data_IF_142795612428
#
_entry.id   IF_142795612428
#
_cell.length_a   1.000
_cell.length_b   1.000
_cell.length_c   1.000
_cell.angle_alpha   90.00
_cell.angle_beta   90.00
_cell.angle_gamma   90.00
#
_symmetry.space_group_name_H-M   'P 1'
#
loop_
_entity.id
_entity.type
_entity.pdbx_description
1 polymer ?
#
# COMPACT_ATOMS: atom_id res chain seq x y z
N UNK A 1 3.88 3.55 -22.38
CA UNK A 1 3.45 2.39 -21.66
C UNK A 1 1.97 2.90 -21.73
N UNK A 2 0.88 1.72 -21.87
CA UNK A 2 -0.58 2.19 -22.00
C UNK A 2 -1.18 1.95 -21.10
N UNK A 3 -1.73 3.53 -20.11
CA UNK A 3 -1.84 3.86 -18.71
C UNK A 3 -3.64 2.62 -18.43
N UNK A 4 -4.01 2.42 -19.48
CA UNK A 4 -5.54 1.20 -19.11
C UNK A 4 -4.87 -0.08 -19.14
N UNK A 5 -3.82 -0.80 -19.95
CA UNK A 5 -2.99 -2.01 -19.35
C UNK A 5 -2.18 -1.71 -18.37
N UNK A 6 -1.63 -0.98 -17.67
CA UNK A 6 -0.96 -0.61 -16.11
C UNK A 6 -2.16 -0.63 -15.31
N UNK A 7 -3.40 0.00 -14.85
CA UNK A 7 -4.45 0.18 -13.84
C UNK A 7 -4.89 -1.38 -14.48
N UNK A 8 -5.70 -1.88 -15.33
CA UNK A 8 -6.16 -3.16 -15.27
C UNK A 8 -5.10 -4.40 -14.42
N UNK A 9 -3.78 -3.87 -14.49
CA UNK A 9 -2.80 -4.69 -13.49
C UNK A 9 -2.63 -4.53 -12.14
N UNK A 10 -3.06 -2.96 -11.85
CA UNK A 10 -2.75 -2.60 -10.87
C UNK A 10 -3.80 -3.20 -9.87
N UNK A 11 -3.90 -4.71 -9.23
CA UNK A 11 -4.76 -5.49 -8.36
C UNK A 11 -4.43 -4.67 -6.72
N UNK A 12 -5.41 -4.27 -5.42
CA UNK A 12 -5.34 -4.12 -4.38
C UNK A 12 -4.74 -5.16 -3.73
N UNK A 13 -3.86 -4.68 -2.73
CA UNK A 13 -3.52 -6.16 -1.88
C UNK A 13 -4.77 -7.13 -1.09
N UNK A 14 -6.13 -6.77 -0.99
CA UNK A 14 -6.82 -7.51 -0.80
C UNK A 14 -7.39 -8.56 -1.93
N UNK A 15 -7.18 -7.88 -3.16
CA UNK A 15 -7.34 -8.98 -4.41
C UNK A 15 -6.08 -9.78 -4.71
N UNK A 16 -4.70 -9.43 -3.96
CA UNK A 16 -3.34 -10.13 -3.71
C UNK A 16 -3.72 -11.32 -2.68
N UNK A 17 -4.18 -10.70 -1.66
CA UNK A 17 -5.01 -11.92 -0.79
C UNK A 17 -5.57 -12.73 -1.20
N UNK A 18 -6.69 -12.64 -1.85
CA UNK A 18 -7.73 -13.25 -1.97
C UNK A 18 -7.30 -14.26 -3.43
N UNK A 19 -6.24 -13.76 -3.95
CA UNK A 19 -5.46 -15.25 -5.27
C UNK A 19 -4.76 -15.79 -4.46
N UNK A 20 -4.40 -15.46 -3.02
CA UNK A 20 -3.07 -15.99 -1.93
C UNK A 20 -3.78 -17.28 -1.88
N UNK A 21 -5.66 -17.35 -1.42
CA UNK A 21 -6.21 -18.12 -0.81
C UNK A 21 -6.03 -18.27 0.99
N UNK A 22 -5.63 -16.82 1.46
CA UNK A 22 -5.14 -16.44 2.86
C UNK A 22 -6.49 -16.64 3.27
N UNK A 23 -6.26 -17.78 4.75
CA UNK A 23 -7.61 -17.40 5.88
C UNK A 23 -8.02 -16.34 6.35
N UNK A 24 -7.72 -14.93 5.73
CA UNK A 24 -8.18 -14.00 6.15
C UNK A 24 -8.41 -13.04 5.09
N UNK A 25 -8.48 -13.47 3.94
CA UNK A 25 -9.07 -12.78 2.67
C UNK A 25 -10.20 -11.61 2.73
N UNK A 26 -11.26 -12.31 3.51
CA UNK A 26 -12.59 -11.84 3.77
C UNK A 26 -12.85 -10.22 4.66
N UNK A 27 -11.79 -10.49 5.49
CA UNK A 27 -11.17 -9.66 6.46
C UNK A 27 -10.62 -8.25 5.54
N UNK A 28 -9.66 -8.80 5.22
CA UNK A 28 -8.80 -7.60 4.04
C UNK A 28 -9.84 -7.08 3.38
N UNK A 29 -10.39 -7.85 2.57
CA UNK A 29 -11.79 -7.13 2.03
C UNK A 29 -12.43 -5.87 2.19
N UNK A 30 -12.79 -7.04 3.59
CA UNK A 30 -13.83 -5.60 4.60
C UNK A 30 -13.43 -4.51 4.77
N UNK A 31 -11.59 -4.57 5.19
CA UNK A 31 -10.85 -3.89 5.58
C UNK A 31 -10.76 -2.11 4.87
N UNK A 32 -10.24 -2.56 3.39
CA UNK A 32 -10.17 -2.21 1.99
C UNK A 32 -11.71 -1.77 1.58
N UNK A 33 -12.71 -2.45 1.81
CA UNK A 33 -13.93 -1.43 1.21
C UNK A 33 -14.52 -0.44 2.31
N UNK A 34 -14.60 -0.79 3.94
CA UNK A 34 -14.82 0.08 4.57
C UNK A 34 -13.72 1.21 4.86
N UNK A 35 -12.79 1.30 4.36
CA UNK A 35 -11.65 2.11 4.32
C UNK A 35 -12.16 3.80 4.42
N UNK A 36 -13.10 4.29 3.38
CA UNK A 36 -13.33 5.22 3.17
C UNK A 36 -14.94 5.48 4.89
N UNK A 37 -15.29 5.32 5.36
CA UNK A 37 -16.43 5.11 6.28
C UNK A 37 -15.22 5.24 7.28
N UNK A 38 -13.76 4.55 7.53
CA UNK A 38 -13.14 4.59 8.38
C UNK A 38 -12.40 6.27 8.57
N UNK A 39 -12.11 6.66 7.67
CA UNK A 39 -11.91 7.88 7.67
C UNK A 39 -12.37 8.90 7.82
N UNK A 40 -14.20 8.78 7.41
CA UNK A 40 -15.06 9.64 7.51
C UNK A 40 -15.04 9.50 8.92
N UNK A 41 -15.12 9.13 9.69
CA UNK A 41 -15.40 8.99 11.30
C UNK A 41 -14.16 9.50 11.89
N UNK A 42 -13.15 9.26 11.14
CA UNK A 42 -11.85 10.01 12.08
C UNK A 42 -12.10 11.88 11.63
N UNK A 43 -13.02 11.96 10.26
CA UNK A 43 -12.83 13.19 9.96
C UNK A 43 -13.27 13.74 10.77
N UNK A 44 -14.52 13.78 11.37
CA UNK A 44 -15.85 13.86 12.12
C UNK A 44 -15.10 13.90 13.57
N UNK A 45 -13.88 13.04 14.07
CA UNK A 45 -13.76 13.14 15.51
C UNK A 45 -12.58 13.80 15.92
N UNK A 46 -11.95 13.95 15.02
CA UNK A 46 -10.36 14.37 14.56
C UNK A 46 -9.73 14.73 13.40
N UNK A 47 -10.42 15.74 12.46
CA UNK A 47 -10.70 16.07 11.64
C UNK A 47 -9.48 16.16 10.74
N UNK A 48 -9.73 14.77 10.83
CA UNK A 48 -8.23 14.00 9.44
C UNK A 48 -8.99 14.51 7.92
N UNK A 49 -8.64 15.26 7.08
CA UNK A 49 -8.91 15.15 5.86
C UNK A 49 -8.50 14.08 5.03
N UNK A 50 -9.98 13.76 3.89
CA UNK A 50 -9.70 12.44 3.15
C UNK A 50 -10.17 12.66 1.82
N UNK A 51 -10.27 11.61 1.31
CA UNK A 51 -10.77 11.56 -0.69
C UNK A 51 -12.08 11.73 -0.34
N UNK A 52 -13.25 12.02 0.25
CA UNK A 52 -14.35 11.78 0.58
C UNK A 52 -14.84 11.67 -0.70
N UNK A 53 -15.98 10.42 -0.72
CA UNK A 53 -16.69 10.11 -2.56
C UNK A 53 -17.94 10.66 -2.24
N UNK A 54 -18.15 11.30 -2.85
CA UNK A 54 -19.83 11.48 -3.12
C UNK A 54 -20.71 9.83 -3.67
N UNK A 55 -21.37 9.59 -2.78
CA UNK A 55 -21.78 7.94 -2.49
C UNK A 55 -23.32 7.69 -2.95
N UNK A 56 -23.78 7.20 -4.14
CA UNK A 56 -25.04 6.93 -4.28
C UNK A 56 -25.35 5.19 -4.27
N UNK A 57 -26.95 4.63 -4.03
CA UNK A 57 -27.03 3.32 -4.51
C UNK A 57 -26.74 3.29 -6.07
N UNK A 58 -26.14 2.34 -6.71
CA UNK A 58 -25.65 2.97 -7.99
C UNK A 58 -27.12 2.19 -8.84
N UNK A 59 -28.52 1.38 -8.13
CA UNK A 59 -29.47 1.65 -8.91
C UNK A 59 -29.86 3.19 -8.71
N UNK A 60 -29.30 3.79 -8.18
CA UNK A 60 -30.01 5.63 -8.35
C UNK A 60 -29.24 6.07 -9.75
N UNK A 61 -28.22 5.59 -9.94
CA UNK A 61 -27.88 6.19 -11.40
C UNK A 61 -28.32 5.61 -12.59
N UNK A 62 -28.96 4.28 -11.93
CA UNK A 62 -30.26 3.42 -13.56
C UNK A 62 -31.12 4.47 -13.62
N UNK A 63 -31.60 4.85 -12.17
CA UNK A 63 -33.02 5.16 -12.55
C UNK A 63 -32.77 6.94 -12.46
N UNK A 64 -31.62 7.79 -12.61
CA UNK A 64 -31.28 8.57 -12.53
C UNK A 64 -32.35 10.01 -11.90
N UNK A 65 -32.07 9.16 -10.54
CA UNK A 65 -32.79 10.33 -9.66
C UNK A 65 -31.95 11.39 -9.86
N UNK A 66 -32.90 12.53 -8.90
CA UNK A 66 -32.89 13.78 -9.25
C UNK A 66 -31.75 14.27 -8.23
N UNK A 67 -31.36 13.35 -7.14
CA UNK A 67 -30.31 13.46 -6.55
C UNK A 67 -28.88 13.24 -7.35
N UNK A 68 -28.44 12.47 -8.17
CA UNK A 68 -27.84 12.18 -9.04
C UNK A 68 -27.94 12.96 -10.26
N UNK A 69 -29.03 13.38 -10.58
CA UNK A 69 -28.79 14.00 -12.17
C UNK A 69 -28.42 15.76 -11.34
N UNK A 70 -29.04 16.15 -10.29
CA UNK A 70 -28.09 17.36 -9.96
C UNK A 70 -26.74 17.86 -9.89
N UNK A 71 -26.51 16.15 -9.46
CA UNK A 71 -24.72 15.95 -9.01
C UNK A 71 -23.64 15.86 -10.71
N UNK A 72 -24.58 15.25 -11.62
CA UNK A 72 -24.23 14.82 -12.81
C UNK A 72 -24.25 16.05 -13.36
N UNK A 73 -24.88 16.62 -13.54
CA UNK A 73 -25.16 18.48 -14.45
C UNK A 73 -24.28 19.31 -14.24
N UNK A 74 -23.69 18.95 -12.83
CA UNK A 74 -22.77 19.77 -12.04
C UNK A 74 -21.15 19.43 -12.52
N UNK A 75 -21.01 18.23 -12.03
CA UNK A 75 -19.67 17.63 -11.93
C UNK A 75 -19.11 16.57 -13.18
N UNK A 76 -19.87 17.19 -14.34
CA UNK A 76 -19.84 15.68 -15.16
C UNK A 76 -18.27 15.73 -16.42
N UNK A 77 -17.75 17.00 -16.32
CA UNK A 77 -16.61 17.10 -16.79
C UNK A 77 -15.00 16.78 -15.82
N UNK A 78 -15.80 16.60 -14.43
CA UNK A 78 -14.18 16.74 -13.38
C UNK A 78 -13.78 15.33 -13.48
N UNK A 79 -12.79 15.53 -13.30
CA UNK A 79 -12.34 14.09 -13.21
C UNK A 79 -12.36 13.17 -11.35
N UNK A 80 -12.66 12.24 -11.78
CA UNK A 80 -12.89 11.04 -10.78
C UNK A 80 -12.05 9.53 -11.27
N UNK A 81 -12.41 8.66 -9.96
CA UNK A 81 -12.10 7.06 -9.29
C UNK A 81 -13.92 6.91 -9.43
N UNK A 82 -14.26 6.12 -9.81
CA UNK A 82 -15.96 5.53 -9.81
C UNK A 82 -15.45 4.25 -8.99
N UNK A 83 -16.20 3.87 -8.07
CA UNK A 83 -16.25 2.77 -7.37
C UNK A 83 -17.55 1.76 -7.40
N UNK A 84 -17.47 0.65 -7.43
CA UNK A 84 -18.75 0.25 -7.30
C UNK A 84 -17.85 -0.69 -6.13
N UNK A 85 -18.50 -0.60 -4.95
CA UNK A 85 -18.60 -1.01 -3.52
C UNK A 85 -19.83 -2.53 -3.77
N UNK A 86 -19.50 -3.66 -3.97
CA UNK A 86 -20.79 -4.58 -3.10
C UNK A 86 -21.60 -4.32 -1.95
N UNK A 87 -22.34 -4.44 -1.62
CA UNK A 87 -23.06 -4.61 -0.66
C UNK A 87 -23.05 -6.06 0.45
N UNK A 88 -22.75 -7.26 -1.02
CA UNK A 88 -22.49 -8.19 -0.42
C UNK A 88 -21.02 -8.60 -0.43
N UNK A 89 -20.24 -8.67 0.62
CA UNK A 89 -18.79 -9.28 -0.16
C UNK A 89 -18.47 -9.92 -0.74
N UNK A 90 -18.86 -11.73 -1.25
CA UNK A 90 -18.81 -12.76 -2.25
C UNK A 90 -18.93 -11.89 -3.53
N UNK A 91 -19.40 -10.51 -3.59
CA UNK A 91 -19.59 -10.04 -5.37
C UNK A 91 -18.42 -8.94 -5.48
N UNK A 92 -17.97 -9.16 -6.89
CA UNK A 92 -16.61 -8.40 -7.34
C UNK A 92 -16.98 -6.99 -7.02
N UNK A 93 -15.88 -6.32 -6.53
CA UNK A 93 -15.63 -4.76 -6.68
C UNK A 93 -14.97 -4.18 -7.97
N UNK A 94 -15.21 -3.36 -8.65
CA UNK A 94 -15.27 -3.07 -9.71
C UNK A 94 -15.08 -1.53 -9.65
N UNK A 95 -14.01 -1.11 -10.33
CA UNK A 95 -13.67 0.29 -10.16
C UNK A 95 -13.07 0.70 -11.57
N UNK A 96 -13.03 1.99 -12.61
CA UNK A 96 -12.22 2.60 -12.86
C UNK A 96 -11.80 3.98 -12.43
N UNK A 97 -10.72 4.75 -12.80
CA UNK A 97 -9.94 5.67 -12.70
C UNK A 97 -9.57 6.33 -13.51
N UNK A 98 -9.30 7.48 -13.44
CA UNK A 98 -8.37 8.97 -14.66
C UNK A 98 -9.55 9.32 -15.57
N UNK A 99 -10.76 8.81 -15.51
CA UNK A 99 -11.70 9.41 -16.26
C UNK A 99 -12.47 10.19 -15.78
N UNK A 100 -13.11 11.62 -16.36
CA UNK A 100 -14.19 12.32 -16.12
C UNK A 100 -15.41 12.07 -15.59
N UNK A 101 -16.43 12.59 -14.74
CA UNK A 101 -17.10 11.88 -14.46
C UNK A 101 -18.35 11.46 -15.61
N UNK A 102 -18.82 11.95 -16.87
CA UNK A 102 -19.56 11.57 -17.64
C UNK A 102 -19.11 10.31 -18.52
N UNK A 103 -17.65 10.25 -18.94
CA UNK A 103 -16.76 8.44 -19.53
C UNK A 103 -17.02 7.60 -18.06
N UNK A 104 -16.97 7.46 -16.46
CA UNK A 104 -17.09 7.03 -16.01
C UNK A 104 -18.41 6.56 -15.44
N UNK A 105 -19.45 7.48 -16.30
CA UNK A 105 -20.60 6.89 -15.96
C UNK A 105 -21.39 6.24 -17.48
N UNK A 106 -20.60 6.38 -18.66
CA UNK A 106 -20.48 5.34 -19.58
C UNK A 106 -20.45 4.01 -19.13
N UNK A 107 -18.87 4.04 -18.74
CA UNK A 107 -18.07 2.93 -17.98
C UNK A 107 -19.60 1.96 -17.30
N UNK A 108 -20.20 2.86 -16.44
CA UNK A 108 -20.70 1.92 -15.34
C UNK A 108 -21.71 1.65 -16.22
N UNK A 109 -22.53 2.11 -17.22
CA UNK A 109 -23.79 1.36 -18.27
C UNK A 109 -23.13 0.34 -18.63
N UNK A 110 -21.93 -0.14 -18.97
CA UNK A 110 -21.78 -1.39 -19.41
C UNK A 110 -21.24 -2.63 -18.65
N UNK A 111 -21.51 -2.22 -17.24
CA UNK A 111 -21.21 -3.46 -16.43
C UNK A 111 -22.24 -4.26 -16.43
N UNK A 112 -22.34 -5.57 -16.37
CA UNK A 112 -23.30 -6.42 -16.28
C UNK A 112 -23.67 -7.08 -15.28
N UNK A 113 -23.99 -6.16 -13.87
CA UNK A 113 -24.30 -6.34 -12.26
C UNK A 113 -25.57 -6.19 -11.75
N UNK A 114 -25.86 -6.81 -11.08
CA UNK A 114 -26.91 -6.38 -10.36
C UNK A 114 -26.89 -5.10 -9.50
N UNK A 115 -27.30 -4.16 -9.96
CA UNK A 115 -27.42 -2.92 -9.43
C UNK A 115 -27.91 -2.51 -8.11
N UNK A 116 -28.82 -3.38 -7.66
CA UNK A 116 -29.18 -3.47 -6.26
C UNK A 116 -28.27 -3.21 -5.80
N UNK A 117 -27.76 -4.64 -5.63
CA UNK A 117 -26.34 -5.07 -4.13
C UNK A 117 -25.04 -4.19 -4.73
N UNK A 118 -25.53 -3.26 -4.97
CA UNK A 118 -23.85 -2.13 -5.54
C UNK A 118 -23.85 -0.77 -4.53
N UNK A 119 -23.02 -0.31 -4.25
CA UNK A 119 -23.15 1.28 -3.87
C UNK A 119 -22.05 2.17 -5.20
N UNK A 120 -22.02 2.61 -5.74
CA UNK A 120 -21.38 3.82 -6.41
C UNK A 120 -20.61 5.03 -5.73
N UNK A 121 -19.69 5.12 -5.68
CA UNK A 121 -18.54 6.23 -5.07
C UNK A 121 -17.98 6.86 -6.54
N UNK A 122 -18.36 8.46 -6.16
CA UNK A 122 -17.65 8.97 -7.27
C UNK A 122 -16.08 9.63 -6.15
N UNK A 123 -14.85 9.03 -6.24
CA UNK A 123 -14.02 9.67 -5.96
C UNK A 123 -13.62 11.04 -6.80
N UNK A 124 -13.03 12.24 -6.18
CA UNK A 124 -12.34 13.32 -6.49
C UNK A 124 -10.81 12.99 -6.82
N UNK A 125 -10.32 13.03 -8.23
CA UNK A 125 -9.28 12.97 -9.06
C UNK A 125 -8.24 13.80 -9.54
N UNK A 126 -7.27 13.53 -8.97
CA UNK A 126 -6.15 14.88 -9.77
C UNK A 126 -5.17 13.79 -10.04
N UNK A 127 -4.50 14.57 -11.47
CA UNK A 127 -3.61 13.77 -12.03
C UNK A 127 -2.29 14.91 -11.83
N UNK A 128 -1.96 15.61 -10.73
CA UNK A 128 -1.36 16.38 -10.44
C UNK A 128 -0.76 15.96 -9.14
N UNK A 129 -0.24 15.35 -8.53
CA UNK A 129 0.15 14.77 -7.44
C UNK A 129 1.49 15.26 -6.47
N UNK A 130 1.62 15.55 -5.81
CA UNK A 130 2.92 16.20 -5.35
C UNK A 130 3.52 15.14 -4.46
N UNK A 131 2.58 14.76 -3.67
CA UNK A 131 3.31 13.82 -2.53
C UNK A 131 2.31 12.93 -2.16
N UNK A 132 3.06 11.59 -2.04
CA UNK A 132 2.41 10.29 -1.31
C UNK A 132 3.05 9.68 -0.70
N UNK A 133 2.55 9.45 0.95
CA UNK A 133 3.20 8.57 1.89
C UNK A 133 2.16 7.61 2.20
N UNK A 134 2.93 6.62 2.76
CA UNK A 134 2.71 5.09 3.06
C UNK A 134 3.87 5.27 4.66
N UNK A 135 2.57 5.02 6.15
CA UNK A 135 3.68 5.03 7.11
C UNK A 135 2.81 4.28 7.89
N UNK A 136 3.65 4.13 8.85
CA UNK A 136 2.96 2.97 10.58
C UNK A 136 3.28 3.79 11.57
N UNK A 137 2.42 3.99 12.48
CA UNK A 137 2.37 4.22 13.48
C UNK A 137 2.32 3.50 14.32
N UNK A 138 3.26 3.14 15.73
CA UNK A 138 3.25 1.95 17.12
C UNK A 138 3.80 2.43 17.62
N UNK A 139 4.04 2.13 19.20
CA UNK A 139 4.28 2.33 20.33
C UNK A 139 6.37 2.50 20.13
N UNK A 140 6.88 2.39 19.07
CA UNK A 140 8.51 1.98 18.62
C UNK A 140 8.47 3.67 17.98
N UNK A 141 7.37 4.52 17.34
CA UNK A 141 7.70 5.25 16.62
C UNK A 141 6.77 5.47 15.25
N UNK A 142 6.93 6.28 14.47
CA UNK A 142 6.07 6.61 12.89
C UNK A 142 7.01 6.50 11.92
N UNK A 143 7.15 5.41 11.26
CA UNK A 143 7.62 5.03 10.62
C UNK A 143 7.50 5.07 8.71
N UNK A 144 8.10 5.49 7.97
CA UNK A 144 7.53 5.27 6.22
C UNK A 144 7.86 5.98 5.60
N UNK A 145 7.94 6.04 4.56
CA UNK A 145 7.91 6.17 2.95
C UNK A 145 7.50 7.26 2.33
N UNK A 146 7.79 8.88 2.40
CA UNK A 146 7.27 9.51 1.04
C UNK A 146 8.21 9.61 -0.24
N UNK A 147 7.14 9.97 -1.42
CA UNK A 147 7.87 10.57 -2.42
C UNK A 147 7.24 11.34 -3.54
N UNK A 148 7.86 12.08 -4.13
CA UNK A 148 7.44 13.38 -5.02
C UNK A 148 6.21 12.25 -5.73
N UNK A 149 4.95 12.55 -6.68
CA UNK A 149 4.46 11.22 -7.81
C UNK A 149 2.99 11.11 -6.81
N UNK A 150 2.68 9.90 -7.62
CA UNK A 150 1.34 8.66 -7.66
C UNK A 150 2.18 7.83 -6.70
N UNK A 151 0.65 7.44 -5.60
CA UNK A 151 0.74 6.76 -4.19
C UNK A 151 1.19 4.96 -4.75
N UNK A 152 1.29 4.74 -5.98
CA UNK A 152 1.31 3.66 -6.41
C UNK A 152 2.78 2.91 -7.20
N UNK A 153 3.78 3.83 -6.86
CA UNK A 153 4.92 3.79 -6.56
C UNK A 153 5.56 3.28 -5.24
N UNK A 154 5.31 3.80 -4.26
CA UNK A 154 5.25 3.21 -2.99
C UNK A 154 5.12 1.85 -2.38
N UNK A 155 3.15 1.50 -2.83
CA UNK A 155 2.41 0.27 -2.85
C UNK A 155 3.48 -0.93 -3.53
N UNK A 156 3.93 -0.51 -5.60
CA UNK A 156 4.46 -1.30 -6.05
C UNK A 156 6.15 -1.11 -5.74
N UNK A 157 6.60 -0.79 -5.47
CA UNK A 157 8.05 -0.37 -5.70
C UNK A 157 8.54 0.34 -6.81
N UNK A 158 7.56 1.41 -7.72
CA UNK A 158 8.02 1.64 -8.85
C UNK A 158 8.76 2.86 -8.81
N UNK A 159 9.82 3.35 -8.44
CA UNK A 159 10.66 4.40 -8.27
C UNK A 159 11.58 4.81 -9.48
N UNK A 160 11.31 4.72 -10.42
CA UNK A 160 12.16 4.29 -11.79
C UNK A 160 12.77 6.27 -11.97
N UNK A 161 12.14 7.29 -11.47
CA UNK A 161 12.19 8.55 -11.49
C UNK A 161 12.83 9.40 -10.27
N UNK A 162 11.76 8.81 -8.98
CA UNK A 162 12.00 9.34 -7.66
C UNK A 162 12.39 8.46 -7.37
N UNK A 163 13.54 9.00 -5.72
CA UNK A 163 13.16 7.45 -5.15
C UNK A 163 12.57 8.03 -3.78
N UNK A 164 12.11 7.38 -2.98
CA UNK A 164 11.42 7.09 -2.17
C UNK A 164 12.29 7.71 -0.36
N UNK A 165 11.78 9.00 0.28
CA UNK A 165 12.79 9.77 1.76
C UNK A 165 12.17 8.90 2.40
N UNK A 166 13.19 7.70 3.31
CA UNK A 166 12.48 6.95 4.28
C UNK A 166 12.40 8.16 5.80
N UNK A 167 11.52 8.13 6.82
CA UNK A 167 11.69 8.55 7.91
C UNK A 167 10.84 8.03 9.04
N UNK A 168 11.28 8.94 10.11
CA UNK A 168 11.08 8.44 11.44
C UNK A 168 10.95 9.45 12.19
N UNK A 169 9.95 9.36 13.19
CA UNK A 169 9.64 10.05 14.55
C UNK A 169 9.32 9.34 15.52
N UNK A 170 10.66 9.71 16.47
CA UNK A 170 10.39 8.74 17.91
C UNK A 170 9.81 9.79 18.92
N UNK A 171 8.67 10.08 17.88
CA UNK A 171 7.51 10.79 19.42
C UNK A 171 8.75 12.70 19.53
N UNK A 172 9.48 12.81 19.88
CA UNK A 172 10.25 13.84 19.40
C UNK A 172 10.76 14.28 18.63
N UNK A 173 11.74 13.77 18.06
CA UNK A 173 12.66 14.24 16.47
C UNK A 173 12.35 13.48 15.74
N UNK A 174 11.88 14.56 14.41
CA UNK A 174 11.49 13.92 13.14
C UNK A 174 12.84 13.07 12.27
N UNK A 175 13.48 12.42 11.73
CA UNK A 175 14.53 12.42 11.18
C UNK A 175 14.43 11.43 9.31
N UNK A 176 15.33 11.78 8.68
CA UNK A 176 14.96 12.02 7.21
C UNK A 176 16.04 10.88 6.49
N UNK A 177 16.12 9.68 5.76
CA UNK A 177 17.36 9.86 5.27
C UNK A 177 18.08 10.60 4.05
N UNK A 178 17.62 11.54 3.66
CA UNK A 178 17.96 12.46 2.60
C UNK A 178 17.62 13.93 3.60
N UNK A 179 18.30 15.20 3.50
CA UNK A 179 17.16 16.20 4.23
C UNK A 179 17.01 16.73 3.36
N UNK A 180 15.57 17.54 3.52
CA UNK A 180 14.88 18.06 2.87
C UNK A 180 13.72 18.71 3.44
N UNK A 181 13.51 19.47 3.03
CA UNK A 181 12.62 20.60 4.17
C UNK A 181 11.11 20.78 3.99
N UNK A 182 10.81 20.50 2.31
CA UNK A 182 9.30 20.19 2.16
C UNK A 182 8.92 18.81 2.84
N UNK A 183 9.48 17.81 2.06
CA UNK A 183 9.14 16.51 3.41
C UNK A 183 9.38 16.69 4.94
N UNK A 184 10.09 17.31 5.59
CA UNK A 184 10.17 17.31 6.50
C UNK A 184 8.70 18.54 7.11
N UNK A 185 8.18 19.64 6.10
CA UNK A 185 6.95 19.92 6.67
C UNK A 185 6.07 18.77 6.69
N UNK A 186 6.18 18.26 5.25
CA UNK A 186 4.80 17.48 4.78
C UNK A 186 4.32 16.52 6.05
N UNK A 187 5.73 15.74 6.36
CA UNK A 187 5.68 14.75 6.84
C UNK A 187 4.82 15.38 8.59
N UNK A 188 5.49 16.68 9.35
CA UNK A 188 4.50 16.93 10.42
C UNK A 188 3.41 16.84 10.24
N UNK A 189 3.03 18.11 9.41
CA UNK A 189 1.59 18.02 8.94
C UNK A 189 0.90 16.74 9.40
N UNK A 190 1.23 15.48 8.23
CA UNK A 190 0.40 14.31 8.65
C UNK A 190 0.81 13.74 9.95
N UNK A 191 1.55 14.06 10.60
CA UNK A 191 1.71 13.53 12.29
C UNK A 191 0.64 14.15 13.19
N UNK A 192 0.81 15.92 12.61
CA UNK A 192 -0.50 16.44 13.70
C UNK A 192 -1.77 15.99 13.31
N UNK A 193 -1.97 15.53 12.52
CA UNK A 193 -3.67 15.17 12.17
C UNK A 193 -3.95 13.79 13.31
N UNK A 194 -2.34 13.09 13.43
CA UNK A 194 -2.88 12.10 14.30
C UNK A 194 -2.74 12.28 15.39
N UNK A 195 -2.28 12.94 16.37
CA UNK A 195 -2.34 13.79 17.42
C UNK A 195 -3.31 14.29 18.13
N UNK A 196 -3.88 13.48 19.09
CA UNK A 196 -5.19 13.53 19.69
C UNK A 196 -4.95 13.66 21.37
N UNK A 197 -4.93 14.88 21.65
CA UNK A 197 -4.56 15.09 23.04
C UNK A 197 -6.34 14.96 24.05
N UNK A 198 -7.10 14.86 23.42
CA UNK A 198 -8.87 14.87 24.16
C UNK A 198 -9.24 13.16 24.11
N UNK A 199 -8.90 13.23 26.06
CA UNK A 199 -9.19 11.67 26.13
C UNK A 199 -10.71 10.91 25.86
N UNK A 200 -11.54 12.27 25.63
CA UNK A 200 -12.98 11.43 25.65
C UNK A 200 -13.16 11.11 23.63
N UNK A 201 -12.56 12.07 22.85
CA UNK A 201 -11.87 11.52 21.42
C UNK A 201 -11.15 10.01 21.32
N UNK A 202 -10.22 9.95 22.25
CA UNK A 202 -9.60 9.11 22.49
C UNK A 202 -10.08 7.51 22.43
N UNK A 203 -10.69 7.41 23.92
CA UNK A 203 -11.58 6.39 24.18
C UNK A 203 -13.22 5.93 22.97
N UNK A 204 -13.61 7.40 22.35
CA UNK A 204 -14.81 6.97 21.07
C UNK A 204 -13.68 5.88 20.15
N UNK A 205 -12.49 6.86 19.71
CA UNK A 205 -12.07 6.08 18.69
C UNK A 205 -11.40 4.71 18.75
N UNK A 206 -11.15 4.23 19.69
CA UNK A 206 -10.24 3.08 20.66
C UNK A 206 -11.50 2.02 20.69
N UNK A 207 -12.84 2.45 21.62
CA UNK A 207 -14.32 2.09 21.06
C UNK A 207 -14.50 1.34 20.29
N UNK A 208 -14.53 2.19 18.83
CA UNK A 208 -15.01 2.13 17.09
C UNK A 208 -14.14 1.23 16.64
N UNK A 209 -13.01 0.91 16.95
CA UNK A 209 -12.16 0.53 16.15
C UNK A 209 -11.42 -0.40 16.42
N UNK A 210 -10.95 -0.68 17.73
CA UNK A 210 -10.53 -1.41 18.84
C UNK A 210 -9.05 -1.67 18.69
N UNK A 211 -8.57 -0.17 18.31
CA UNK A 211 -6.98 0.38 18.22
C UNK A 211 -6.72 1.08 19.40
N UNK A 212 -5.57 1.39 20.01
CA UNK A 212 -5.11 2.24 20.58
C UNK A 212 -4.36 3.74 19.78
N UNK A 213 -4.04 4.21 21.20
CA UNK A 213 -2.86 5.34 21.40
C UNK A 213 -1.67 5.20 22.17
N UNK A 214 -0.99 5.78 21.59
CA UNK A 214 0.79 5.39 21.87
C UNK A 214 0.73 7.46 22.01
N UNK A 215 0.91 7.55 22.99
CA UNK A 215 1.62 8.82 23.53
C UNK A 215 0.48 9.87 22.85
N UNK A 216 -0.51 9.59 22.87
CA UNK A 216 -1.66 10.90 21.74
C UNK A 216 -1.72 10.40 20.12
N UNK A 217 -0.52 9.29 19.74
CA UNK A 217 -0.69 9.09 18.17
C UNK A 217 -1.41 7.99 18.03
N UNK A 218 -2.12 7.90 17.25
CA UNK A 218 -3.27 7.20 16.77
C UNK A 218 -2.25 5.76 16.45
N UNK A 219 -2.37 4.74 16.97
CA UNK A 219 -1.89 3.63 16.19
C UNK A 219 -2.14 3.28 15.07
N UNK A 220 -1.49 2.71 13.90
CA UNK A 220 -2.26 1.85 12.73
C UNK A 220 -1.16 2.02 11.71
N UNK A 221 -1.53 1.47 10.27
CA UNK A 221 -1.19 1.41 8.91
C UNK A 221 -2.14 2.87 8.18
N UNK A 222 -1.03 3.77 7.72
CA UNK A 222 -1.67 5.18 7.11
C UNK A 222 -1.17 5.19 5.72
N UNK A 223 -1.89 5.57 4.62
CA UNK A 223 -1.60 6.19 3.23
C UNK A 223 -2.15 7.19 3.31
N UNK A 224 -1.35 8.25 2.56
CA UNK A 224 -1.72 9.61 2.31
C UNK A 224 -1.53 10.08 0.95
N UNK A 225 -2.12 11.08 0.32
CA UNK A 225 -1.34 11.80 -1.09
C UNK A 225 -1.36 12.84 -0.57
N UNK A 226 -1.32 14.00 -0.95
CA UNK A 226 -1.13 15.50 -1.45
C UNK A 226 -1.17 15.84 -2.84
N UNK A 227 -2.21 16.41 -3.48
CA UNK A 227 -2.60 16.77 -4.42
C UNK A 227 -2.31 18.96 -4.44
N UNK A 228 -2.23 19.24 -5.55
CA UNK A 228 -1.88 20.28 -6.17
C UNK A 228 -3.45 21.08 -5.47
N UNK A 229 -4.75 20.84 -6.05
CA UNK A 229 -5.78 21.58 -5.71
C UNK A 229 -6.58 21.13 -4.61
N UNK A 230 -6.20 19.77 -3.75
CA UNK A 230 -7.19 19.56 -2.97
C UNK A 230 -6.07 19.68 -1.44
N UNK A 231 -4.90 19.52 -1.75
CA UNK A 231 -4.20 19.36 -0.15
C UNK A 231 -3.84 18.18 -0.26
N UNK A 232 -3.97 18.10 1.25
CA UNK A 232 -3.17 16.46 2.14
C UNK A 232 -4.54 16.15 2.15
N UNK A 233 -4.58 14.96 1.86
CA UNK A 233 -5.70 13.54 2.17
C UNK A 233 -5.60 12.31 2.30
N UNK A 234 -5.59 11.70 3.18
CA UNK A 234 -5.37 10.38 4.15
C UNK A 234 -6.54 9.72 3.00
N UNK A 235 -5.80 8.59 2.38
CA UNK A 235 -6.57 8.03 1.77
C UNK A 235 -6.55 6.54 2.09
N UNK A 236 -6.43 6.05 3.17
CA UNK A 236 -6.05 4.65 4.00
C UNK A 236 -6.09 4.74 5.83
N UNK A 237 -6.61 4.30 5.99
CA UNK A 237 -6.49 3.86 7.45
C UNK A 237 -6.80 2.17 7.50
N UNK A 238 -5.73 1.93 7.48
CA UNK A 238 -5.79 -0.07 7.74
C UNK A 238 -5.20 -0.64 9.12
N UNK A 239 -6.11 -1.15 9.90
CA UNK A 239 -6.03 -1.71 11.50
C UNK A 239 -5.33 -2.97 11.24
N UNK A 240 -5.51 -3.57 10.31
CA UNK A 240 -5.23 -5.07 10.66
C UNK A 240 -3.57 -5.24 9.99
N UNK A 241 -3.03 -4.13 9.03
CA UNK A 241 -1.74 -4.41 8.55
C UNK A 241 -1.10 -3.14 9.87
N UNK A 242 -1.91 -2.19 10.78
CA UNK A 242 -1.06 -1.71 12.25
C UNK A 242 -1.16 -2.82 12.86
N UNK A 243 -1.72 -3.54 12.90
CA UNK A 243 -1.24 -4.98 14.35
C UNK A 243 0.04 -5.77 13.25
N UNK A 244 -0.13 -6.10 12.17
CA UNK A 244 1.22 -6.58 11.87
C UNK A 244 2.01 -6.05 11.84
N UNK A 245 2.47 -4.82 12.09
CA UNK A 245 3.15 -3.74 12.30
C UNK A 245 3.61 -3.29 13.71
N UNK A 246 3.05 -3.90 14.57
CA UNK A 246 2.89 -2.85 15.72
C UNK A 246 4.32 -3.57 16.78
N UNK A 247 4.77 -4.09 15.94
CA UNK A 247 6.26 -4.26 16.50
C UNK A 247 7.56 -3.91 15.77
N UNK A 248 7.02 -3.51 14.48
CA UNK A 248 8.23 -3.10 13.80
C UNK A 248 9.12 -1.46 14.40
N UNK A 249 10.22 -1.54 13.51
CA UNK A 249 10.95 -0.45 13.93
C UNK A 249 11.83 -0.56 12.71
N UNK A 250 12.80 0.52 12.72
CA UNK A 250 14.10 1.16 11.63
C UNK A 250 15.22 2.11 12.23
N UNK A 251 15.98 1.07 11.78
CA UNK A 251 17.39 1.14 12.45
C UNK A 251 18.08 2.34 10.89
N UNK A 252 18.31 3.55 11.56
CA UNK A 252 18.80 4.70 10.26
C UNK A 252 20.12 3.88 9.87
N UNK A 253 20.99 3.50 11.21
CA UNK A 253 22.48 3.03 11.34
C UNK A 253 22.51 2.27 10.23
N UNK A 254 21.82 1.19 10.22
CA UNK A 254 21.68 0.15 9.18
C UNK A 254 21.08 0.47 7.45
N UNK A 255 20.40 1.52 7.49
CA UNK A 255 20.25 1.72 5.89
C UNK A 255 21.83 2.40 4.62
N UNK A 256 22.46 2.24 5.28
CA UNK A 256 23.73 2.39 4.63
C UNK A 256 23.99 1.50 3.45
N UNK A 257 24.18 2.71 1.80
CA UNK A 257 24.17 2.50 0.85
C UNK A 257 24.37 1.28 0.60
N UNK A 258 24.59 0.37 -0.61
CA UNK A 258 24.42 -0.96 -0.82
C UNK A 258 26.05 -0.76 -0.96
N UNK A 259 27.34 -1.17 -0.62
CA UNK A 259 28.64 -1.84 -0.89
C UNK A 259 28.57 -3.00 -1.31
N UNK A 260 27.79 -3.39 -2.52
CA UNK A 260 27.69 -4.81 -3.20
C UNK A 260 29.73 -5.14 -3.30
N UNK A 261 30.24 -6.33 -2.59
CA UNK A 261 31.12 -7.23 -3.11
C UNK A 261 30.92 -8.13 -3.83
N UNK A 262 32.02 -8.53 -4.33
CA UNK A 262 32.07 -9.72 -5.02
C UNK A 262 30.87 -11.40 -4.57
N UNK A 263 30.73 -11.22 -3.17
CA UNK A 263 30.14 -12.25 -2.55
C UNK A 263 28.25 -12.03 -1.58
N UNK A 264 28.95 -10.48 -1.65
CA UNK A 264 27.24 -9.95 -0.80
C UNK A 264 26.81 -8.68 -1.22
N UNK A 265 25.54 -9.06 -1.28
CA UNK A 265 24.74 -7.98 -1.82
C UNK A 265 23.49 -7.42 -0.75
N UNK A 266 23.60 -6.40 -0.28
CA UNK A 266 22.85 -5.12 0.22
C UNK A 266 21.47 -5.19 -0.06
N UNK A 267 20.61 -4.81 0.91
CA UNK A 267 19.25 -4.55 1.05
C UNK A 267 18.47 -3.72 2.16
N UNK A 268 17.03 -3.62 1.81
CA UNK A 268 16.28 -2.73 3.10
C UNK A 268 16.09 -4.00 3.47
N UNK A 269 16.05 -4.27 4.93
CA UNK A 269 15.02 -5.50 5.51
C UNK A 269 13.71 -5.08 5.79
N UNK A 270 12.91 -6.14 4.74
CA UNK A 270 11.31 -6.13 4.88
C UNK A 270 10.85 -7.11 5.79
N UNK A 271 11.03 -8.18 5.90
CA UNK A 271 10.82 -8.93 6.96
C UNK A 271 11.88 -9.33 7.41
N UNK A 272 11.86 -9.80 9.00
CA UNK A 272 12.85 -10.63 9.79
C UNK A 272 13.07 -12.12 9.55
N UNK A 273 14.42 -12.40 9.59
CA UNK A 273 14.51 -13.75 9.90
C UNK A 273 16.01 -14.42 8.98
N UNK A 274 15.69 -15.36 8.94
CA UNK A 274 17.40 -15.96 8.22
C UNK A 274 16.83 -17.11 7.32
N UNK A 275 17.14 -17.40 6.01
CA UNK A 275 17.04 -18.80 5.32
C UNK A 275 18.48 -18.99 4.64
N UNK A 276 18.68 -20.13 4.26
CA UNK A 276 19.35 -20.84 2.90
C UNK A 276 18.70 -21.41 1.83
N UNK A 277 18.85 -21.29 1.09
CA UNK A 277 18.22 -21.98 -0.19
C UNK A 277 18.81 -21.55 -1.69
N UNK A 278 18.66 -22.45 -2.64
CA UNK A 278 18.67 -22.21 -3.81
C UNK A 278 17.98 -21.33 -4.79
N UNK A 279 18.82 -20.46 -5.09
CA UNK A 279 18.61 -19.27 -5.78
C UNK A 279 17.56 -19.82 -7.23
N UNK A 280 16.36 -18.66 -7.10
CA UNK A 280 15.16 -19.01 -8.13
C UNK A 280 14.88 -17.72 -8.80
N UNK A 281 15.08 -17.56 -9.96
CA UNK A 281 15.12 -15.78 -10.67
C UNK A 281 14.13 -15.96 -11.33
N UNK A 282 12.49 -15.21 -10.89
CA UNK A 282 11.39 -15.30 -11.41
C UNK A 282 11.07 -14.21 -12.12
N UNK A 283 10.46 -13.89 -13.40
CA UNK A 283 10.36 -12.84 -13.95
C UNK A 283 8.73 -13.11 -14.50
N UNK A 284 8.19 -12.10 -14.97
CA UNK A 284 7.22 -11.86 -15.64
C UNK A 284 6.63 -13.19 -17.09
N UNK A 285 7.69 -13.36 -17.68
CA UNK A 285 7.88 -13.93 -18.72
C UNK A 285 8.26 -15.43 -18.10
N UNK A 286 8.13 -16.17 -17.12
CA UNK A 286 8.79 -16.85 -16.74
C UNK A 286 7.52 -17.30 -15.44
N UNK A 287 6.97 -16.81 -15.00
CA UNK A 287 6.17 -17.19 -13.37
C UNK A 287 5.57 -18.27 -13.44
N UNK A 288 4.67 -18.63 -14.49
CA UNK A 288 3.98 -19.84 -14.68
C UNK A 288 4.64 -21.33 -15.14
N UNK A 289 6.04 -20.92 -16.07
CA UNK A 289 6.68 -22.01 -16.62
C UNK A 289 7.81 -22.39 -15.78
N UNK A 290 8.44 -22.17 -14.45
CA UNK A 290 9.42 -22.40 -13.26
C UNK A 290 8.29 -23.26 -12.77
N UNK A 291 9.43 -24.29 -12.18
CA UNK A 291 9.10 -24.48 -10.87
C UNK A 291 9.56 -24.06 -9.95
N UNK A 292 9.22 -24.61 -8.82
CA UNK A 292 9.59 -23.49 -7.87
C UNK A 292 9.52 -24.69 -6.09
N UNK A 293 10.41 -25.22 -6.01
CA UNK A 293 10.43 -25.86 -5.08
C UNK A 293 10.35 -25.44 -3.86
N UNK A 294 9.42 -25.89 -2.50
CA UNK A 294 9.95 -25.48 -1.09
C UNK A 294 11.17 -25.24 -0.64
N UNK A 295 11.42 -23.64 0.03
CA UNK A 295 12.70 -23.57 0.78
C UNK A 295 13.38 -22.79 -0.27
N UNK A 296 13.54 -22.80 -1.56
CA UNK A 296 14.10 -22.46 -2.42
C UNK A 296 14.04 -20.78 -2.27
N UNK A 297 15.05 -19.52 -2.65
CA UNK A 297 15.22 -18.39 -2.66
C UNK A 297 14.46 -17.76 -3.86
N UNK A 298 13.41 -16.87 -3.79
CA UNK A 298 12.88 -16.49 -4.93
C UNK A 298 13.24 -14.68 -4.94
N UNK A 299 13.64 -14.62 -6.08
CA UNK A 299 14.91 -13.36 -6.20
C UNK A 299 13.92 -12.34 -7.94
N UNK A 300 13.80 -11.77 -7.56
CA UNK A 300 12.87 -10.89 -8.63
C UNK A 300 12.92 -9.53 -8.68
N UNK A 301 12.67 -8.80 -10.46
CA UNK A 301 13.16 -7.19 -10.07
C UNK A 301 12.10 -7.10 -8.73
N UNK A 302 10.60 -6.85 -9.08
CA UNK A 302 9.47 -6.74 -8.40
C UNK A 302 8.64 -8.38 -8.03
N UNK A 303 7.56 -8.57 -6.75
CA UNK A 303 6.37 -9.09 -6.91
C UNK A 303 5.10 -8.45 -7.50
N UNK A 304 4.45 -9.54 -8.18
CA UNK A 304 3.34 -9.40 -8.90
C UNK A 304 2.65 -10.18 -8.43
N UNK A 305 1.15 -10.38 -7.96
CA UNK A 305 0.13 -11.33 -7.67
C UNK A 305 0.21 -12.92 -8.30
N UNK A 306 0.85 -12.64 -9.13
CA UNK A 306 1.16 -13.97 -10.26
C UNK A 306 2.13 -14.99 -9.66
N UNK A 307 3.22 -14.02 -8.46
CA UNK A 307 4.18 -14.88 -7.72
C UNK A 307 3.76 -15.55 -6.23
N UNK A 308 2.24 -15.49 -6.24
CA UNK A 308 1.89 -15.89 -4.82
C UNK A 308 2.23 -17.51 -4.53
N UNK A 309 2.13 -18.35 -5.82
CA UNK A 309 2.44 -19.43 -4.86
C UNK A 309 4.22 -19.92 -5.07
N UNK A 310 4.94 -18.67 -5.93
CA UNK A 310 6.10 -19.09 -5.27
C UNK A 310 6.71 -18.26 -3.74
N UNK A 311 5.48 -17.10 -3.54
CA UNK A 311 6.27 -16.43 -2.49
C UNK A 311 5.57 -17.64 -1.36
N UNK A 312 4.61 -18.59 -1.24
CA UNK A 312 4.26 -19.57 -0.12
C UNK A 312 4.88 -20.54 -0.48
N UNK A 313 5.50 -20.60 -1.27
CA UNK A 313 7.18 -21.96 -0.91
C UNK A 313 8.45 -21.34 -0.80
N UNK A 314 8.66 -19.94 -0.29
CA UNK A 314 9.68 -19.57 -0.60
C UNK A 314 10.62 -19.36 0.74
N UNK A 315 11.86 -19.58 0.59
CA UNK A 315 12.53 -19.66 2.27
C UNK A 315 13.19 -18.49 2.42
N UNK A 316 13.03 -17.08 1.29
CA UNK A 316 12.92 -16.03 1.56
C UNK A 316 13.06 -15.16 0.16
N UNK A 317 12.39 -14.03 0.49
CA UNK A 317 12.09 -13.10 -1.21
C UNK A 317 13.38 -11.83 -1.25
N UNK A 318 13.86 -11.90 -1.75
CA UNK A 318 14.89 -10.76 -2.54
C UNK A 318 14.11 -9.91 -3.92
N UNK A 319 14.25 -8.81 -3.43
CA UNK A 319 13.32 -7.98 -4.47
C UNK A 319 14.59 -6.36 -5.13
N UNK A 320 14.72 -6.40 -6.01
CA UNK A 320 15.86 -5.32 -6.86
C UNK A 320 14.91 -3.97 -6.47
N UNK A 321 13.50 -3.78 -6.31
CA UNK A 321 12.62 -2.81 -6.13
C UNK A 321 11.87 -2.88 -5.40
N UNK A 322 11.14 -1.69 -4.49
CA UNK A 322 10.54 -1.87 -3.37
C UNK A 322 11.06 -1.07 -2.27
N UNK A 323 10.26 -0.85 -1.54
CA UNK A 323 10.16 -0.19 -0.21
C UNK A 323 9.76 -1.14 0.97
N UNK A 324 10.26 -0.49 2.29
CA UNK A 324 9.47 -1.57 3.94
C UNK A 324 8.48 -1.73 3.99
N UNK A 325 7.81 -1.15 3.13
CA UNK A 325 5.86 -0.75 2.96
C UNK A 325 5.13 -1.21 1.71
N UNK A 326 5.84 -1.95 0.69
CA UNK A 326 5.59 -2.24 -0.13
C UNK A 326 4.35 -3.29 -0.17
N UNK A 327 3.69 -3.66 -1.53
CA UNK A 327 3.24 -5.77 -1.43
C UNK A 327 4.30 -6.32 -1.22
N UNK A 328 5.65 -6.61 -1.18
CA UNK A 328 6.24 -7.90 -1.11
C UNK A 328 6.39 -7.78 0.01
N UNK A 329 6.80 -6.44 0.85
CA UNK A 329 7.34 -6.77 2.49
C UNK A 329 6.23 -6.96 3.26
N UNK A 330 4.73 -6.54 2.91
CA UNK A 330 3.67 -6.62 3.67
C UNK A 330 3.50 -8.19 3.48
N UNK A 331 3.28 -8.86 2.63
CA UNK A 331 3.26 -10.08 1.85
C UNK A 331 4.79 -11.03 3.07
N UNK A 332 5.14 -11.05 2.72
CA UNK A 332 6.28 -11.28 3.51
C UNK A 332 6.36 -11.53 5.05
N UNK A 333 5.47 -10.61 5.39
CA UNK A 333 5.83 -10.12 7.23
C UNK A 333 4.73 -11.32 7.80
N UNK A 334 2.90 -11.20 6.41
CA UNK A 334 2.22 -11.90 6.81
C UNK A 334 2.31 -13.38 6.82
N UNK A 335 3.26 -14.02 5.76
CA UNK A 335 3.24 -15.45 5.72
C UNK A 335 4.78 -15.96 6.98
N UNK A 336 5.32 -14.80 7.62
CA UNK A 336 6.61 -15.03 7.96
C UNK A 336 7.78 -15.79 7.86
N UNK A 337 7.64 -15.03 6.05
CA UNK A 337 9.33 -15.23 5.41
C UNK A 337 9.98 -14.43 5.58
N UNK A 338 11.53 -14.30 5.48
CA UNK A 338 12.32 -13.55 5.62
C UNK A 338 12.69 -12.77 3.94
N UNK A 339 12.80 -11.54 4.23
CA UNK A 339 12.29 -10.76 2.98
C UNK A 339 13.28 -9.19 3.00
N UNK A 340 14.10 -9.36 2.13
CA UNK A 340 15.22 -7.98 1.78
C UNK A 340 14.83 -7.76 0.61
N UNK A 341 14.10 -5.90 0.67
CA UNK A 341 13.78 -5.28 -0.81
C UNK A 341 15.39 -4.27 -0.97
N UNK A 342 14.92 -3.87 -2.43
CA UNK A 342 15.68 -2.50 -2.80
C UNK A 342 17.06 -3.22 -2.90
N UNK A 343 17.62 -3.95 -3.44
CA UNK A 343 18.73 -4.62 -3.70
C UNK A 343 19.41 -4.20 -4.65
N UNK A 344 18.55 -3.36 -5.64
CA UNK A 344 19.43 -2.67 -6.85
C UNK A 344 19.54 -3.50 -8.09
N UNK A 345 20.09 -4.61 -7.52
CA UNK A 345 21.04 -5.70 -8.60
C UNK A 345 21.01 -6.62 -8.40
N UNK A 346 20.37 -7.54 -7.08
CA UNK A 346 19.75 -9.08 -6.92
C UNK A 346 19.97 -10.01 -7.91
N UNK A 347 18.98 -9.31 -9.06
CA UNK A 347 18.51 -10.41 -10.35
C UNK A 347 19.63 -10.40 -11.42
N UNK A 348 20.76 -9.61 -11.36
CA UNK A 348 21.86 -9.51 -12.45
C UNK A 348 23.12 -10.00 -11.64
N UNK A 349 23.42 -9.83 -10.50
CA UNK A 349 24.21 -10.70 -9.90
C UNK A 349 24.09 -12.24 -9.30
N UNK A 350 23.26 -12.14 -8.50
CA UNK A 350 22.45 -13.68 -8.30
C UNK A 350 23.08 -14.70 -9.84
N UNK A 351 22.99 -15.88 -9.53
CA UNK A 351 23.21 -17.14 -10.21
C UNK A 351 22.25 -18.04 -10.30
N UNK A 352 20.76 -18.08 -11.06
CA UNK A 352 20.01 -19.43 -10.93
C UNK A 352 20.54 -20.37 -10.51
N UNK A 353 20.30 -21.56 -9.79
CA UNK A 353 20.78 -22.30 -8.85
C UNK A 353 22.03 -22.71 -7.87
N UNK A 354 22.41 -21.43 -7.86
CA UNK A 354 23.41 -20.84 -6.85
C UNK A 354 22.56 -20.86 -5.24
N UNK A 355 23.46 -21.53 -4.13
CA UNK A 355 22.91 -21.64 -2.74
C UNK A 355 23.75 -20.24 -2.29
N UNK A 356 22.62 -19.55 -1.51
CA UNK A 356 22.84 -18.34 -0.79
C UNK A 356 22.36 -18.74 0.36
N UNK A 357 22.76 -17.40 1.34
CA UNK A 357 22.20 -17.29 2.99
C UNK A 357 21.27 -15.91 2.80
N UNK A 358 20.21 -15.59 3.35
CA UNK A 358 19.78 -14.46 3.10
C UNK A 358 19.71 -14.52 4.32
N UNK A 359 20.03 -12.73 5.11
CA UNK A 359 20.17 -12.49 6.79
C UNK A 359 19.23 -11.24 6.35
N UNK A 360 17.78 -11.40 6.48
CA UNK A 360 16.85 -10.26 6.79
C UNK A 360 17.39 -9.20 8.10
N UNK A 361 17.60 -9.72 8.80
CA UNK A 361 17.75 -9.05 9.86
C UNK A 361 19.07 -8.02 9.96
N UNK A 362 19.81 -8.16 9.08
CA UNK A 362 21.11 -7.27 8.69
C UNK A 362 20.64 -6.84 7.34
N UNK A 363 19.91 -7.44 6.39
CA UNK A 363 19.75 -6.88 4.93
C UNK A 363 20.64 -7.14 4.20
N UNK A 364 20.78 -8.27 4.28
CA UNK A 364 22.63 -9.15 3.54
C UNK A 364 21.90 -10.45 3.06
N UNK A 365 22.21 -10.31 1.59
CA UNK A 365 22.30 -11.51 0.67
C UNK A 365 24.05 -12.21 0.28
N UNK A 366 24.28 -13.70 0.71
CA UNK A 366 25.34 -14.30 0.56
C UNK A 366 25.28 -15.02 0.00
N UNK A 367 26.52 -15.22 -0.49
CA UNK A 367 26.66 -16.70 -1.75
C UNK A 367 27.28 -17.34 -1.31
N UNK A 368 26.98 -18.90 -0.77
CA UNK A 368 28.02 -19.53 0.31
C UNK A 368 28.68 -20.94 -0.77
#
# INVERSE_FOLDING_TARGET
MDIKSYYERQISLSEWFENSGYKSTTEFRVEDNEKRERLRYLKKEIGVPFDEPVQFNAIDLVNNTKKFEKYYQKHSEEYCALRLIPKDPELPKLRMRGLIIRKAYDWFKEQEIDHTKYRAEFLPHSERPLWSTIFIVNKNGIFGEIIRGMHNQLTQGLFDKNKPILFSYNFKKLLLTVADEEVEEEVRKIIDYLYVKDIKKKKIIEKQFGIRFFKNYLEGYFETITVEEFGLWFIDFNRILGKIYKDFTLDFKKLTIPSNSSKTIKGRSASNGVAKGVVKIIDNKNVFKKSFNKGEILVCEMTTPDYIVHIKNAGAIVTDKGGILCHAAIIAREFGIPCIVGTNNATSLLKEGSLVEVNANDGIVKMI
#
